data_IF_184948473525
#
_entry.id   IF_184948473525
#
_cell.length_a   1.000
_cell.length_b   1.000
_cell.length_c   1.000
_cell.angle_alpha   90.00
_cell.angle_beta   90.00
_cell.angle_gamma   90.00
#
_symmetry.space_group_name_H-M   'P 1'
#
loop_
_entity.id
_entity.type
_entity.pdbx_description
1 polymer ?
#
# COMPACT_ATOMS: atom_id res chain seq x y z
N UNK A 1 33.04 21.84 2.01
CA UNK A 1 33.09 20.77 2.89
C UNK A 1 34.27 19.48 2.69
N UNK A 2 34.52 19.07 4.37
CA UNK A 2 35.55 18.21 3.98
C UNK A 2 34.62 16.77 3.50
N UNK A 3 35.47 16.12 3.09
CA UNK A 3 35.71 14.64 2.44
C UNK A 3 35.11 13.66 3.55
N UNK A 4 34.16 13.31 3.57
CA UNK A 4 33.57 12.01 4.51
C UNK A 4 34.52 10.56 4.54
N UNK A 5 35.09 10.46 6.07
CA UNK A 5 35.68 9.34 5.75
C UNK A 5 35.01 8.03 5.98
N UNK A 6 34.01 8.03 5.95
CA UNK A 6 33.41 6.46 6.04
C UNK A 6 31.56 6.64 5.59
N UNK A 7 31.02 5.23 5.76
CA UNK A 7 29.76 5.74 4.38
C UNK A 7 28.68 6.14 5.81
N UNK A 8 28.92 6.00 7.22
CA UNK A 8 27.98 6.40 7.94
C UNK A 8 27.92 7.84 8.04
N UNK A 9 29.11 8.57 8.15
CA UNK A 9 29.17 10.36 7.57
C UNK A 9 28.36 10.64 6.38
N UNK A 10 28.66 9.77 5.32
CA UNK A 10 27.63 9.72 4.13
C UNK A 10 26.53 9.16 4.14
N UNK A 11 26.01 8.82 4.84
CA UNK A 11 24.63 8.13 5.41
C UNK A 11 24.23 9.28 5.94
N UNK A 12 25.05 10.53 7.03
CA UNK A 12 24.20 11.20 7.34
C UNK A 12 24.36 12.75 6.98
N UNK A 13 24.93 12.84 5.80
CA UNK A 13 25.09 13.78 4.83
C UNK A 13 23.49 13.72 4.11
N UNK A 14 23.88 11.97 3.59
CA UNK A 14 22.44 12.15 2.60
C UNK A 14 21.34 12.12 3.55
N UNK A 15 20.99 11.42 4.81
CA UNK A 15 19.70 12.03 5.30
C UNK A 15 19.35 13.19 5.26
N UNK A 16 20.09 14.07 6.13
CA UNK A 16 20.03 15.97 5.69
C UNK A 16 19.26 16.17 4.44
N UNK A 17 20.04 15.87 3.56
CA UNK A 17 19.72 16.31 1.77
C UNK A 17 18.60 15.86 1.68
N UNK A 18 18.24 14.65 1.69
CA UNK A 18 17.17 13.99 1.15
C UNK A 18 15.81 13.85 1.94
N UNK A 19 16.17 14.69 3.41
CA UNK A 19 14.75 14.84 3.63
C UNK A 19 14.06 16.21 3.42
N UNK A 20 14.55 16.88 2.68
CA UNK A 20 14.00 17.84 1.97
C UNK A 20 13.22 17.76 0.50
N UNK A 21 13.25 16.44 -0.13
CA UNK A 21 13.17 16.04 -1.68
C UNK A 21 12.23 15.25 -1.42
N UNK A 22 11.43 14.77 -0.49
CA UNK A 22 10.46 13.23 -0.42
C UNK A 22 9.48 13.21 0.95
N UNK A 23 8.70 12.71 0.96
CA UNK A 23 7.28 12.54 1.95
C UNK A 23 8.02 12.05 3.50
N UNK A 24 7.60 12.73 4.44
CA UNK A 24 7.66 12.25 5.46
C UNK A 24 7.49 10.67 6.03
N UNK A 25 6.46 10.29 5.00
CA UNK A 25 6.59 8.68 4.99
C UNK A 25 7.73 8.22 4.53
N UNK A 26 8.33 8.35 3.31
CA UNK A 26 9.30 7.55 3.05
C UNK A 26 10.27 7.62 2.86
N UNK A 27 10.73 9.39 3.97
CA UNK A 27 11.97 9.58 4.47
C UNK A 27 11.73 8.30 5.84
N UNK A 28 10.55 8.55 6.88
CA UNK A 28 10.78 7.22 7.49
C UNK A 28 11.41 5.74 7.08
N UNK A 29 10.90 5.42 5.84
CA UNK A 29 10.75 4.09 5.23
C UNK A 29 12.74 4.05 5.10
N UNK A 30 12.81 5.01 4.32
CA UNK A 30 14.50 4.74 4.09
C UNK A 30 15.20 4.65 5.32
N UNK A 31 14.60 5.94 6.13
CA UNK A 31 16.18 5.46 7.78
C UNK A 31 15.79 4.19 7.97
N UNK A 32 14.24 3.74 8.14
CA UNK A 32 14.29 2.38 9.14
C UNK A 32 14.84 1.88 8.22
N UNK A 33 15.38 1.62 6.99
CA UNK A 33 16.39 0.55 6.45
C UNK A 33 17.63 0.68 6.43
N UNK A 34 18.17 1.73 6.82
CA UNK A 34 19.14 2.45 7.03
C UNK A 34 19.25 2.16 8.35
N UNK A 35 18.98 2.56 9.42
CA UNK A 35 19.42 1.90 10.74
C UNK A 35 19.49 0.26 11.02
N UNK A 36 18.29 -0.25 10.34
CA UNK A 36 18.11 -1.71 10.51
C UNK A 36 19.24 -3.01 9.52
N UNK A 37 19.50 -2.22 8.62
CA UNK A 37 20.18 -3.08 8.18
C UNK A 37 21.54 -2.63 7.07
N UNK A 38 21.79 -0.87 6.79
CA UNK A 38 22.95 -0.99 5.67
C UNK A 38 24.09 -0.23 6.77
N UNK A 39 23.61 0.68 7.77
CA UNK A 39 24.84 1.14 9.00
C UNK A 39 25.10 -0.29 9.37
N UNK A 40 24.56 -0.67 10.14
CA UNK A 40 25.54 -1.87 10.65
C UNK A 40 26.22 -3.49 10.08
N UNK A 41 26.00 -2.98 8.37
CA UNK A 41 26.51 -3.78 7.59
C UNK A 41 27.58 -2.53 6.95
N UNK A 42 27.79 -1.83 6.68
CA UNK A 42 28.59 -1.11 5.77
C UNK A 42 28.96 0.27 6.34
N UNK A 43 28.32 0.57 7.65
CA UNK A 43 28.23 1.88 8.00
C UNK A 43 30.22 2.23 8.68
N UNK A 44 31.00 1.21 8.46
CA UNK A 44 32.42 1.62 9.74
C UNK A 44 33.30 1.74 7.82
N UNK A 45 32.94 1.32 6.69
CA UNK A 45 33.56 1.64 5.46
C UNK A 45 34.15 2.21 5.17
N UNK A 46 35.12 2.63 4.45
CA UNK A 46 35.45 4.12 3.72
C UNK A 46 35.03 3.76 2.23
N UNK A 47 35.16 2.88 1.60
CA UNK A 47 34.35 2.29 0.62
C UNK A 47 33.52 1.30 0.32
N UNK A 48 32.88 0.83 -0.89
CA UNK A 48 31.76 -0.31 -0.95
C UNK A 48 31.99 -1.53 -2.16
N UNK A 49 32.79 -2.48 -2.13
CA UNK A 49 32.94 -3.28 -3.45
C UNK A 49 31.45 -4.51 -3.62
N UNK A 50 31.75 -4.70 -4.76
CA UNK A 50 30.28 -5.69 -4.97
C UNK A 50 30.64 -7.05 -4.21
N UNK A 51 31.75 -7.66 -3.90
CA UNK A 51 31.26 -8.73 -2.80
C UNK A 51 31.05 -8.46 -2.06
N UNK A 52 30.93 -7.18 -1.30
CA UNK A 52 30.43 -6.92 0.05
C UNK A 52 28.91 -7.04 -0.01
N UNK A 53 28.75 -6.42 -1.05
CA UNK A 53 26.97 -6.61 -0.68
C UNK A 53 26.35 -7.89 -1.53
N UNK A 54 27.25 -8.26 -2.22
CA UNK A 54 26.65 -9.88 -2.51
C UNK A 54 26.84 -10.65 -1.51
N UNK A 55 27.34 -10.81 -0.20
CA UNK A 55 27.91 -11.47 0.87
C UNK A 55 26.71 -10.50 1.70
N UNK A 56 26.43 -9.42 1.54
CA UNK A 56 25.84 -8.93 2.66
C UNK A 56 23.88 -9.38 1.82
N UNK A 57 23.64 -9.53 0.85
CA UNK A 57 22.25 -10.32 -0.09
C UNK A 57 22.03 -11.65 0.92
N UNK A 58 23.61 -12.31 0.55
CA UNK A 58 23.65 -13.87 1.11
C UNK A 58 22.95 -13.64 2.62
N UNK A 59 23.86 -13.39 3.65
CA UNK A 59 23.32 -13.03 4.96
C UNK A 59 22.00 -12.91 5.04
N UNK A 60 21.40 -11.69 4.84
CA UNK A 60 20.25 -11.42 4.63
C UNK A 60 19.10 -12.60 4.06
N UNK A 61 19.50 -13.30 2.86
CA UNK A 61 18.40 -14.14 2.80
C UNK A 61 18.45 -14.90 3.93
N UNK A 62 19.53 -16.19 4.37
CA UNK A 62 19.82 -16.63 5.43
C UNK A 62 19.17 -16.78 6.52
N UNK A 63 19.27 -15.34 6.86
CA UNK A 63 18.52 -14.61 8.22
C UNK A 63 17.28 -14.42 7.79
N UNK A 64 16.58 -15.17 6.65
CA UNK A 64 14.79 -15.15 6.23
C UNK A 64 13.98 -14.12 5.74
N UNK A 65 15.22 -12.94 5.45
CA UNK A 65 14.52 -11.71 4.77
C UNK A 65 13.84 -12.30 3.49
N UNK A 66 12.85 -11.80 3.08
CA UNK A 66 12.35 -11.55 1.23
C UNK A 66 13.36 -11.04 0.34
N UNK A 67 13.85 -11.34 -0.84
CA UNK A 67 14.22 -11.42 -1.28
C UNK A 67 13.84 -9.42 -1.79
N UNK A 68 12.41 -9.04 -1.85
CA UNK A 68 11.67 -8.04 -2.24
C UNK A 68 12.40 -7.05 -0.78
N UNK A 69 12.20 -7.54 0.09
CA UNK A 69 12.96 -6.32 1.15
C UNK A 69 14.42 -6.19 0.88
N UNK A 70 14.91 -6.99 0.30
CA UNK A 70 16.69 -6.44 0.21
C UNK A 70 16.88 -5.83 -0.82
N UNK A 71 15.75 -6.18 -1.81
CA UNK A 71 16.02 -4.85 -2.93
C UNK A 71 15.67 -3.92 -2.91
N UNK A 72 14.99 -3.78 -2.02
CA UNK A 72 14.53 -2.05 -1.33
C UNK A 72 15.46 -1.73 -0.32
N UNK A 73 16.12 -2.46 0.52
CA UNK A 73 17.25 -2.43 0.47
C UNK A 73 18.67 -1.62 -0.18
N UNK A 74 19.03 -2.31 -0.97
CA UNK A 74 19.49 -2.39 -1.68
C UNK A 74 19.40 -0.89 -2.85
N UNK A 75 17.96 -0.56 -3.22
CA UNK A 75 17.80 0.35 -3.65
C UNK A 75 18.01 1.87 -2.86
N UNK A 76 17.92 1.75 -1.67
CA UNK A 76 18.38 3.30 -0.90
C UNK A 76 20.02 2.96 -0.44
N UNK A 77 20.86 1.52 -0.72
CA UNK A 77 22.18 1.76 -0.47
C UNK A 77 22.76 2.60 -2.06
N UNK A 78 22.11 2.13 -2.96
CA UNK A 78 22.24 2.78 -4.65
C UNK A 78 21.89 3.97 -4.50
N UNK A 79 21.32 4.87 -3.98
CA UNK A 79 20.75 5.92 -3.68
C UNK A 79 21.80 6.78 -3.31
N UNK A 80 22.31 6.52 -1.81
CA UNK A 80 23.28 6.56 -1.24
C UNK A 80 24.44 6.91 -1.52
N UNK A 81 24.88 5.93 -2.29
CA UNK A 81 26.19 5.57 -3.00
C UNK A 81 26.25 6.74 -4.36
N UNK A 82 25.19 6.45 -5.00
CA UNK A 82 24.76 7.84 -6.37
C UNK A 82 25.10 9.72 -5.50
N UNK A 83 24.44 9.46 -4.30
CA UNK A 83 24.78 10.73 -3.69
C UNK A 83 26.82 11.21 -3.67
N UNK A 84 27.41 10.33 -2.58
CA UNK A 84 28.57 10.21 -2.44
C UNK A 84 29.32 10.35 -4.03
N UNK A 85 28.95 9.78 -4.70
CA UNK A 85 29.70 9.65 -6.11
C UNK A 85 29.57 11.23 -6.80
N UNK A 86 27.98 12.15 -6.69
CA UNK A 86 27.52 13.31 -7.10
C UNK A 86 28.75 14.04 -6.36
N UNK A 87 28.64 14.02 -5.32
CA UNK A 87 30.12 15.09 -4.58
C UNK A 87 31.15 14.61 -4.34
N UNK A 88 31.67 13.46 -5.42
CA UNK A 88 33.04 13.70 -5.69
C UNK A 88 33.76 12.63 -4.68
N UNK A 89 33.20 12.16 -3.70
CA UNK A 89 33.56 11.55 -2.31
C UNK A 89 34.10 10.11 -2.76
N UNK A 90 33.04 9.54 -4.12
CA UNK A 90 33.40 7.94 -4.20
C UNK A 90 32.77 7.77 -5.68
N UNK A 91 33.95 7.27 -6.03
CA UNK A 91 33.81 6.26 -7.94
C UNK A 91 32.71 6.18 -8.17
N UNK A 92 32.23 6.01 -9.31
CA UNK A 92 30.77 5.88 -9.59
C UNK A 92 31.03 3.98 -9.64
N UNK A 93 30.41 3.47 -9.10
CA UNK A 93 30.51 1.93 -9.23
C UNK A 93 29.23 1.21 -9.76
N UNK A 94 28.84 0.26 -10.68
CA UNK A 94 27.88 -0.51 -11.00
C UNK A 94 27.92 -2.05 -10.35
N UNK A 95 26.66 -2.51 -9.99
CA UNK A 95 26.81 -3.98 -9.02
C UNK A 95 25.92 -4.85 -9.64
N UNK A 96 26.63 -5.77 -9.64
CA UNK A 96 25.53 -6.96 -10.65
C UNK A 96 25.19 -8.35 -9.60
N UNK A 97 24.68 -7.74 -8.66
CA UNK A 97 24.25 -8.50 -7.47
C UNK A 97 23.16 -9.84 -7.64
N UNK A 98 23.60 -10.74 -7.70
CA UNK A 98 22.74 -12.21 -8.16
C UNK A 98 21.84 -12.70 -6.82
N UNK A 99 20.77 -12.86 -7.53
CA UNK A 99 19.82 -13.38 -6.42
C UNK A 99 19.00 -15.17 -6.84
N UNK A 100 18.62 -15.62 -6.11
CA UNK A 100 18.06 -16.35 -6.05
C UNK A 100 17.14 -16.78 -7.30
N UNK A 101 16.33 -18.17 -7.76
CA UNK A 101 15.26 -17.90 -8.68
C UNK A 101 14.15 -18.00 -7.93
N UNK A 102 12.81 -16.65 -7.77
CA UNK A 102 12.35 -17.18 -7.16
C UNK A 102 10.81 -18.17 -8.07
N UNK A 103 10.79 -19.09 -7.21
CA UNK A 103 9.85 -20.19 -8.08
C UNK A 103 8.34 -20.00 -7.22
N UNK A 104 8.21 -19.10 -6.39
CA UNK A 104 6.72 -19.17 -5.87
C UNK A 104 5.82 -18.18 -6.69
N UNK A 105 5.04 -18.33 -7.12
CA UNK A 105 3.77 -17.37 -7.85
C UNK A 105 2.97 -16.82 -6.33
N UNK A 106 3.10 -15.87 -5.48
CA UNK A 106 2.49 -15.09 -4.90
C UNK A 106 0.31 -14.68 -5.39
N UNK A 107 -0.36 -16.06 -4.97
CA UNK A 107 -1.84 -15.57 -4.84
C UNK A 107 -2.26 -14.99 -4.49
N UNK A 108 -3.10 -13.73 -4.95
CA UNK A 108 -3.99 -12.82 -3.84
C UNK A 108 -4.78 -13.59 -3.27
N UNK A 109 -4.71 -13.68 -1.97
CA UNK A 109 -6.04 -14.13 -1.17
C UNK A 109 -7.24 -12.74 -1.61
N UNK A 110 -8.43 -13.09 -1.77
CA UNK A 110 -9.77 -12.74 -1.79
C UNK A 110 -10.74 -13.60 -0.96
N UNK A 111 -11.63 -12.53 -0.48
CA UNK A 111 -12.72 -13.50 -0.04
C UNK A 111 -13.80 -14.22 -1.18
N UNK A 112 -13.98 -15.52 -0.81
CA UNK A 112 -15.17 -15.59 -1.57
C UNK A 112 -16.12 -14.95 -2.09
N UNK A 113 -16.86 -15.58 -2.90
CA UNK A 113 -19.18 -14.53 -2.81
C UNK A 113 -19.07 -15.00 -2.04
N UNK A 114 -19.96 -15.98 -1.33
CA UNK A 114 -20.29 -16.24 -0.18
C UNK A 114 -19.93 -15.45 0.96
N UNK A 115 -18.89 -15.74 1.14
CA UNK A 115 -18.08 -14.91 2.38
C UNK A 115 -18.17 -13.20 2.22
N UNK A 116 -17.78 -12.78 0.82
CA UNK A 116 -18.04 -11.73 0.96
C UNK A 116 -19.16 -10.95 1.27
N UNK A 117 -20.61 -11.57 0.60
CA UNK A 117 -22.05 -11.74 0.91
C UNK A 117 -22.19 -11.64 2.18
N UNK A 118 -21.94 -12.49 3.10
CA UNK A 118 -21.73 -12.94 4.84
C UNK A 118 -21.36 -11.33 5.62
N UNK A 119 -20.44 -10.83 4.96
CA UNK A 119 -19.64 -9.59 5.54
C UNK A 119 -20.41 -9.23 5.28
N UNK A 120 -20.91 -8.40 4.33
CA UNK A 120 -21.58 -7.35 3.60
C UNK A 120 -23.11 -7.43 4.57
N UNK A 121 -23.75 -8.32 4.28
CA UNK A 121 -25.19 -8.68 5.33
C UNK A 121 -24.97 -8.33 6.64
N UNK A 122 -23.76 -8.90 7.14
CA UNK A 122 -23.50 -8.80 8.82
C UNK A 122 -23.57 -7.09 8.95
N UNK A 123 -22.68 -6.26 8.16
CA UNK A 123 -22.33 -4.96 8.58
C UNK A 123 -23.23 -4.06 7.72
N UNK A 124 -24.33 -4.42 7.53
CA UNK A 124 -25.38 -3.91 7.20
C UNK A 124 -26.88 -3.97 8.50
N UNK A 125 -26.59 -4.84 8.76
CA UNK A 125 -27.52 -5.66 10.11
C UNK A 125 -27.42 -4.91 11.51
N UNK A 126 -25.73 -4.82 11.17
CA UNK A 126 -25.14 -4.86 12.83
C UNK A 126 -24.30 -3.20 12.42
N UNK A 127 -25.04 -2.05 12.35
CA UNK A 127 -24.65 -0.38 11.69
C UNK A 127 -23.51 0.09 12.59
N UNK A 128 -22.02 0.10 12.64
CA UNK A 128 -21.54 1.03 13.27
C UNK A 128 -20.93 1.60 12.77
N UNK A 129 -20.19 2.79 13.13
CA UNK A 129 -19.40 3.41 11.80
C UNK A 129 -18.20 2.65 11.61
N UNK A 130 -18.00 1.77 12.49
CA UNK A 130 -16.37 0.76 12.13
C UNK A 130 -17.03 -0.42 10.70
N UNK A 131 -18.27 -0.57 11.24
CA UNK A 131 -19.06 -1.68 9.98
C UNK A 131 -18.74 -0.89 8.87
N UNK A 132 -19.36 0.14 8.77
CA UNK A 132 -19.52 1.23 7.39
C UNK A 132 -18.63 0.97 6.79
N UNK A 133 -17.20 1.49 7.62
CA UNK A 133 -15.84 1.30 6.77
C UNK A 133 -15.19 -0.05 6.15
N UNK A 134 -15.96 -1.41 6.74
CA UNK A 134 -15.56 -2.15 5.94
C UNK A 134 -16.08 -2.52 4.73
N UNK A 135 -17.70 -2.02 4.88
CA UNK A 135 -18.99 -1.81 3.77
C UNK A 135 -18.10 -1.16 2.25
N UNK A 136 -17.85 0.26 3.06
CA UNK A 136 -16.97 1.31 1.98
C UNK A 136 -16.05 0.91 1.46
N UNK A 137 -15.30 -0.01 1.96
CA UNK A 137 -14.17 -0.81 1.28
C UNK A 137 -14.29 -1.77 0.75
N UNK A 138 -15.22 -2.22 0.62
CA UNK A 138 -16.14 -4.06 -0.23
C UNK A 138 -16.37 -3.16 -1.65
N UNK A 139 -17.22 -2.05 -1.24
CA UNK A 139 -17.35 -1.04 -2.30
C UNK A 139 -16.96 -0.56 -3.31
N UNK A 140 -15.68 -0.01 -2.48
CA UNK A 140 -15.18 0.97 -3.64
C UNK A 140 -13.36 0.86 -3.39
N UNK A 141 -13.11 -0.20 -2.97
CA UNK A 141 -11.69 -1.08 -3.07
C UNK A 141 -10.39 -0.02 -2.44
N UNK A 142 -10.75 1.22 -1.23
CA UNK A 142 -10.35 1.87 -0.66
C UNK A 142 -8.61 0.74 0.09
N UNK A 143 -7.62 1.75 0.42
CA UNK A 143 -6.63 1.23 1.26
C UNK A 143 -7.21 1.76 2.51
N UNK A 144 -6.32 0.66 3.81
CA UNK A 144 -6.69 1.03 4.92
C UNK A 144 -6.72 2.10 5.26
N UNK A 145 -5.41 2.96 4.83
CA UNK A 145 -4.74 4.86 5.33
C UNK A 145 -5.74 5.17 4.86
N UNK A 146 -6.82 4.76 3.61
CA UNK A 146 -7.70 6.12 2.99
C UNK A 146 -8.86 6.10 4.12
N UNK A 147 -9.18 5.06 4.07
CA UNK A 147 -10.64 4.81 5.16
C UNK A 147 -10.15 5.09 5.98
N UNK A 148 -9.08 5.02 6.66
CA UNK A 148 -9.21 5.58 8.14
C UNK A 148 -8.75 7.02 8.35
N UNK A 149 -8.29 7.85 7.16
CA UNK A 149 -8.61 9.15 7.06
C UNK A 149 -9.66 9.91 6.39
N UNK A 150 -10.85 9.13 5.67
CA UNK A 150 -11.86 9.28 5.32
C UNK A 150 -12.85 10.19 6.29
N UNK A 151 -12.83 11.63 5.84
CA UNK A 151 -13.96 12.74 6.72
C UNK A 151 -15.70 12.87 6.13
N UNK A 152 -16.31 13.11 6.75
CA UNK A 152 -17.60 13.36 5.89
C UNK A 152 -17.58 14.06 4.97
N UNK A 153 -16.64 15.44 4.99
CA UNK A 153 -16.82 16.47 4.05
C UNK A 153 -16.08 15.71 2.61
N UNK A 154 -15.72 14.26 2.36
CA UNK A 154 -14.96 13.95 1.48
C UNK A 154 -16.24 12.63 0.96
N UNK A 155 -17.69 12.72 1.40
CA UNK A 155 -18.93 12.18 1.24
C UNK A 155 -19.82 12.98 0.67
N UNK A 156 -20.03 12.91 -0.42
CA UNK A 156 -20.81 13.78 -1.69
C UNK A 156 -22.40 12.49 -1.58
N UNK A 157 -23.03 12.62 -0.76
CA UNK A 157 -24.43 11.58 -1.33
C UNK A 157 -25.58 11.76 -2.00
N UNK A 158 -25.27 13.23 -2.36
CA UNK A 158 -26.18 13.88 -3.29
C UNK A 158 -25.96 13.33 -4.94
N UNK A 159 -24.36 13.75 -4.98
CA UNK A 159 -23.95 13.42 -6.43
C UNK A 159 -23.50 11.76 -6.53
N UNK A 160 -23.65 10.83 -5.22
CA UNK A 160 -23.13 9.80 -5.24
C UNK A 160 -21.90 9.51 -4.85
N UNK A 161 -20.50 10.37 -4.65
CA UNK A 161 -19.47 10.33 -4.67
C UNK A 161 -18.72 10.55 -3.21
N UNK A 162 -17.84 9.13 -3.47
CA UNK A 162 -16.54 9.26 -2.46
C UNK A 162 -15.24 9.94 -3.24
N UNK A 163 -14.48 11.51 -2.34
CA UNK A 163 -13.36 11.32 -2.64
C UNK A 163 -12.24 11.32 -1.79
N UNK A 164 -11.43 10.74 -2.82
CA UNK A 164 -10.04 10.07 -2.04
C UNK A 164 -9.09 10.95 -2.09
N UNK A 165 -8.84 11.87 -0.88
CA UNK A 165 -8.01 13.21 -1.23
C UNK A 165 -7.06 12.78 0.25
N UNK A 166 -7.11 12.14 1.01
CA UNK A 166 -6.08 11.74 2.41
C UNK A 166 -5.89 10.42 2.34
N UNK A 167 -4.41 10.11 3.10
CA UNK A 167 -3.98 8.75 4.03
C UNK A 167 -3.79 9.09 5.11
N UNK A 168 -3.89 8.52 6.20
CA UNK A 168 -3.15 8.18 7.96
C UNK A 168 -2.30 7.06 7.76
N UNK A 169 -1.13 7.35 8.17
CA UNK A 169 -0.19 6.18 8.21
C UNK A 169 0.52 6.44 9.50
N UNK A 170 0.79 5.77 10.34
CA UNK A 170 2.06 5.82 11.37
C UNK A 170 3.22 5.94 10.73
N UNK A 171 3.81 6.43 10.88
CA UNK A 171 5.44 6.37 10.65
C UNK A 171 6.33 6.61 12.16
N UNK A 172 7.90 6.33 11.39
CA UNK A 172 8.48 6.25 12.75
C UNK A 172 9.38 7.85 12.51
N UNK A 173 9.83 7.88 13.44
CA UNK A 173 10.71 9.15 13.66
C UNK A 173 11.93 8.74 14.35
N UNK A 174 13.48 8.78 13.70
CA UNK A 174 14.32 9.10 14.25
C UNK A 174 15.31 10.01 14.24
N UNK A 175 15.18 10.30 15.47
CA UNK A 175 15.86 11.44 16.34
C UNK A 175 16.35 11.05 17.10
N UNK A 176 18.30 11.09 17.04
CA UNK A 176 19.45 11.37 18.41
C UNK A 176 19.06 9.75 19.10
N UNK A 177 19.10 8.88 18.17
CA UNK A 177 18.86 7.62 18.44
C UNK A 177 17.74 7.05 19.41
N UNK A 178 16.56 7.70 19.33
CA UNK A 178 15.40 7.51 19.98
C UNK A 178 14.71 7.20 18.81
N UNK A 179 13.67 6.31 18.46
CA UNK A 179 12.60 5.81 17.86
C UNK A 179 11.05 5.94 18.64
N UNK A 180 10.78 6.89 17.91
CA UNK A 180 9.19 7.61 18.26
C UNK A 180 8.47 6.90 17.45
N UNK A 181 7.45 7.13 17.24
CA UNK A 181 6.42 6.76 15.82
C UNK A 181 4.77 8.17 16.35
N UNK A 182 4.48 8.81 15.21
CA UNK A 182 3.37 9.47 15.21
C UNK A 182 2.68 9.26 14.21
N UNK A 183 1.32 9.61 13.88
CA UNK A 183 0.32 9.08 13.34
C UNK A 183 0.22 10.63 12.76
N UNK A 184 0.56 10.66 10.89
CA UNK A 184 0.29 11.47 10.00
C UNK A 184 -1.17 11.51 9.11
N UNK A 185 -1.65 12.30 9.02
CA UNK A 185 -2.69 12.89 7.82
C UNK A 185 -1.84 13.44 6.52
N UNK A 186 -1.67 12.68 5.22
CA UNK A 186 -1.07 13.44 4.27
C UNK A 186 -1.77 12.86 3.34
N UNK A 187 -1.40 13.53 2.05
CA UNK A 187 -1.95 13.41 0.52
C UNK A 187 -1.62 11.77 0.40
N UNK A 188 -2.62 11.44 -0.31
CA UNK A 188 -1.60 9.74 -1.29
C UNK A 188 -0.48 10.06 -2.09
N UNK A 189 0.17 8.92 -1.65
CA UNK A 189 1.92 9.06 -2.45
C UNK A 189 1.84 9.48 -3.92
N UNK A 190 0.81 9.36 -4.91
CA UNK A 190 0.82 9.70 -6.31
C UNK A 190 -0.33 9.93 -6.80
N UNK A 191 -0.58 11.15 -7.66
CA UNK A 191 -1.23 11.92 -8.21
C UNK A 191 -2.63 10.82 -8.71
N UNK A 192 -2.65 9.58 -9.29
CA UNK A 192 -3.74 8.44 -9.84
C UNK A 192 -4.45 7.85 -8.26
N UNK A 193 -3.42 8.37 -6.75
CA UNK A 193 -4.53 7.80 -6.21
C UNK A 193 -5.55 9.28 -5.19
N UNK A 194 -5.17 10.21 -5.62
CA UNK A 194 -6.24 11.00 -6.01
C UNK A 194 -7.21 10.66 -6.55
N UNK A 195 -8.63 10.33 -6.05
CA UNK A 195 -9.55 9.92 -7.19
C UNK A 195 -11.23 9.51 -6.58
N UNK A 196 -11.91 9.86 -7.34
CA UNK A 196 -13.21 9.92 -7.30
C UNK A 196 -13.70 8.35 -6.93
N UNK A 197 -14.76 8.08 -6.04
CA UNK A 197 -15.24 6.90 -5.82
C UNK A 197 -16.50 6.73 -5.89
N UNK A 198 -17.33 6.23 -7.31
CA UNK A 198 -18.70 6.09 -7.50
C UNK A 198 -19.42 5.35 -6.24
N UNK A 199 -20.41 6.11 -5.43
CA UNK A 199 -20.88 5.09 -4.79
C UNK A 199 -22.35 4.35 -5.05
N UNK A 200 -22.04 3.04 -4.66
CA UNK A 200 -22.89 1.94 -4.79
C UNK A 200 -24.77 2.84 -4.36
N UNK A 201 -25.66 2.54 -5.12
CA UNK A 201 -26.96 2.46 -4.31
C UNK A 201 -27.35 2.13 -3.21
N UNK A 202 -26.62 0.75 -2.99
CA UNK A 202 -26.84 -0.04 -1.52
C UNK A 202 -26.31 0.65 -0.34
N UNK A 203 -24.82 1.42 -0.49
CA UNK A 203 -24.13 2.46 0.34
C UNK A 203 -25.18 4.02 0.41
N UNK A 204 -25.83 4.23 -0.32
CA UNK A 204 -26.36 5.87 -0.64
C UNK A 204 -27.39 5.08 0.38
N UNK A 205 -28.69 4.22 0.13
CA UNK A 205 -29.13 3.82 1.24
C UNK A 205 -28.52 3.75 2.84
N UNK A 206 -28.10 3.22 2.72
CA UNK A 206 -27.17 3.29 4.14
C UNK A 206 -27.03 4.44 4.71
N UNK A 207 -26.63 5.60 4.22
CA UNK A 207 -25.83 6.68 4.02
C UNK A 207 -27.37 7.79 4.53
N UNK A 208 -28.13 7.58 3.82
CA UNK A 208 -29.48 8.56 3.68
C UNK A 208 -29.76 9.17 5.38
N UNK A 209 -29.64 8.08 6.17
CA UNK A 209 -30.98 7.73 7.03
C UNK A 209 -29.47 8.97 8.08
N UNK A 210 -28.80 8.74 8.02
CA UNK A 210 -27.46 9.63 9.00
C UNK A 210 -26.94 10.50 8.83
N UNK A 211 -27.60 10.84 7.60
CA UNK A 211 -26.68 12.42 7.17
C UNK A 211 -27.14 13.81 7.83
N UNK A 212 -28.26 13.47 8.53
CA UNK A 212 -28.58 14.57 9.67
C UNK A 212 -27.43 14.65 11.05
N UNK A 213 -27.05 13.77 11.42
CA UNK A 213 -25.71 13.35 11.88
C UNK A 213 -24.51 13.34 11.60
N UNK A 214 -23.90 13.46 10.00
CA UNK A 214 -22.52 13.98 9.91
C UNK A 214 -22.01 15.47 9.92
N UNK A 215 -21.30 15.62 10.64
CA UNK A 215 -20.56 16.75 10.73
C UNK A 215 -19.33 16.84 9.77
N UNK A 216 -19.17 17.78 8.90
CA UNK A 216 -18.10 17.05 7.67
C UNK A 216 -16.95 17.16 8.43
N UNK A 217 -16.39 17.76 9.21
CA UNK A 217 -14.79 17.63 10.25
C UNK A 217 -14.90 16.00 10.98
N UNK A 218 -15.53 15.72 10.91
CA UNK A 218 -15.75 14.26 11.99
C UNK A 218 -14.90 12.88 10.99
N UNK A 219 -14.28 12.45 11.20
CA UNK A 219 -13.54 10.89 10.70
C UNK A 219 -15.51 10.17 10.28
N UNK A 220 -15.20 9.15 9.38
CA UNK A 220 -16.12 8.50 8.81
C UNK A 220 -16.15 7.34 10.06
N UNK A 221 -15.25 6.92 10.82
CA UNK A 221 -14.97 5.37 11.38
C UNK A 221 -15.20 5.77 12.60
N UNK A 222 -15.15 6.75 13.38
CA UNK A 222 -15.54 7.57 14.76
C UNK A 222 -16.65 8.08 14.87
N UNK A 223 -16.94 8.94 13.77
CA UNK A 223 -17.92 9.88 13.56
C UNK A 223 -17.39 11.28 15.16
N UNK A 224 -16.61 11.06 15.02
CA UNK A 224 -15.42 12.38 15.86
C UNK A 224 -14.42 12.84 15.21
N UNK A 225 -13.61 14.00 15.74
CA UNK A 225 -12.37 14.97 15.67
C UNK A 225 -11.45 13.98 15.50
N UNK A 226 -11.44 12.86 15.97
CA UNK A 226 -10.16 11.84 16.42
C UNK A 226 -10.76 10.32 15.15
N UNK A 227 -9.58 10.46 14.31
CA UNK A 227 -9.05 9.23 13.24
C UNK A 227 -8.92 8.06 13.77
N UNK A 228 -9.58 6.56 13.67
CA UNK A 228 -9.09 5.45 14.03
C UNK A 228 -7.76 5.35 13.26
N UNK A 229 -6.72 4.88 14.08
CA UNK A 229 -5.44 4.41 13.59
C UNK A 229 -5.72 3.24 12.93
N UNK A 230 -4.85 2.84 11.79
CA UNK A 230 -4.80 2.02 10.87
C UNK A 230 -4.77 0.70 11.38
N UNK A 231 -3.57 0.54 12.39
CA UNK A 231 -3.21 -0.63 13.14
C UNK A 231 -4.80 -1.16 14.17
N UNK A 232 -5.28 -0.13 14.53
CA UNK A 232 -6.56 -0.27 15.56
C UNK A 232 -7.29 -1.08 14.58
N UNK A 233 -7.94 -0.53 13.55
CA UNK A 233 -8.87 -0.87 12.76
C UNK A 233 -8.50 -2.31 11.71
N UNK A 234 -7.12 -2.70 11.52
CA UNK A 234 -6.54 -3.78 11.28
C UNK A 234 -7.41 -4.88 12.75
N UNK A 235 -6.97 -4.28 13.64
CA UNK A 235 -7.40 -5.78 14.77
C UNK A 235 -9.29 -5.37 14.88
N UNK A 236 -9.72 -4.49 14.71
CA UNK A 236 -11.20 -4.20 14.68
C UNK A 236 -11.65 -5.59 13.86
N UNK A 237 -11.06 -5.43 12.14
CA UNK A 237 -11.37 -6.29 10.97
C UNK A 237 -10.94 -7.57 11.37
N UNK A 238 -9.86 -8.25 12.07
CA UNK A 238 -9.63 -9.44 12.56
C UNK A 238 -10.57 -9.85 13.68
N UNK A 239 -10.92 -9.26 14.55
CA UNK A 239 -11.99 -9.63 15.55
C UNK A 239 -13.70 -10.10 14.36
N UNK A 240 -13.76 -8.88 13.59
CA UNK A 240 -14.85 -9.33 12.94
C UNK A 240 -15.06 -10.68 12.01
N UNK A 241 -13.82 -10.80 11.78
CA UNK A 241 -13.72 -12.28 11.21
C UNK A 241 -13.79 -13.22 11.40
N UNK A 242 -13.09 -13.22 12.67
CA UNK A 242 -13.62 -14.59 13.46
C UNK A 242 -14.63 -14.61 14.13
N UNK A 243 -15.08 -13.30 14.61
CA UNK A 243 -16.34 -13.51 15.18
C UNK A 243 -17.45 -13.90 14.03
N UNK A 244 -17.27 -13.81 12.87
CA UNK A 244 -18.45 -14.31 11.39
C UNK A 244 -17.83 -15.56 11.12
N UNK A 245 -16.69 -16.33 11.65
CA UNK A 245 -15.74 -17.90 11.24
C UNK A 245 -15.53 -17.44 9.80
N UNK A 246 -14.73 -16.85 9.63
CA UNK A 246 -14.30 -16.72 8.64
C UNK A 246 -12.80 -16.81 8.35
N UNK A 247 -12.32 -16.60 7.59
CA UNK A 247 -10.58 -16.90 7.35
C UNK A 247 -9.96 -16.00 7.30
N UNK A 248 -9.12 -16.34 7.98
CA UNK A 248 -7.95 -15.05 8.56
C UNK A 248 -7.28 -13.68 7.80
N UNK A 249 -8.29 -13.29 6.77
CA UNK A 249 -7.53 -12.59 5.60
C UNK A 249 -6.91 -11.29 6.15
N UNK A 250 -5.89 -10.78 5.63
CA UNK A 250 -5.28 -9.82 5.45
C UNK A 250 -6.54 -8.77 4.88
N UNK A 251 -6.35 -7.29 5.71
CA UNK A 251 -7.58 -6.27 5.34
C UNK A 251 -7.24 -5.66 4.07
N UNK A 252 -6.11 -5.79 3.93
CA UNK A 252 -5.93 -5.61 2.24
C UNK A 252 -6.95 -6.45 1.40
N UNK A 253 -7.16 -7.58 1.37
CA UNK A 253 -7.84 -8.82 0.88
C UNK A 253 -9.41 -8.46 0.50
N UNK A 254 -9.60 -7.25 1.33
CA UNK A 254 -10.91 -6.26 0.80
C UNK A 254 -11.01 -6.23 -0.07
N UNK A 255 -10.13 -4.81 -0.85
CA UNK A 255 -9.83 -4.37 -1.75
C UNK A 255 -9.33 -4.95 -2.86
N UNK A 256 -8.86 -6.48 -2.33
CA UNK A 256 -8.65 -7.19 -3.83
C UNK A 256 -9.75 -8.22 -4.24
N UNK A 257 -11.09 -8.23 -3.20
CA UNK A 257 -12.11 -8.84 -3.25
C UNK A 257 -12.90 -7.96 -4.78
N UNK A 258 -13.10 -6.37 -3.59
CA UNK A 258 -13.62 -5.58 -4.77
C UNK A 258 -13.22 -6.29 -6.00
N UNK A 259 -11.76 -5.65 -6.41
CA UNK A 259 -10.90 -5.85 -7.66
C UNK A 259 -11.72 -7.51 -8.60
N UNK A 260 -11.53 -8.24 -7.65
CA UNK A 260 -11.90 -9.53 -8.43
C UNK A 260 -13.47 -9.51 -8.65
N UNK A 261 -14.37 -8.97 -8.08
CA UNK A 261 -15.54 -8.76 -8.23
C UNK A 261 -15.84 -8.55 -9.52
N UNK A 262 -15.85 -6.66 -9.77
CA UNK A 262 -15.61 -6.17 -11.12
C UNK A 262 -14.71 -7.00 -12.22
N UNK A 263 -13.98 -7.74 -12.03
CA UNK A 263 -13.21 -8.40 -13.11
C UNK A 263 -14.27 -9.32 -13.48
N UNK A 264 -14.70 -9.72 -12.49
CA UNK A 264 -15.55 -10.99 -12.82
C UNK A 264 -16.53 -10.92 -12.99
N UNK A 265 -17.70 -9.47 -12.83
CA UNK A 265 -19.20 -8.99 -13.66
C UNK A 265 -18.23 -8.14 -15.03
N UNK A 266 -17.18 -8.27 -15.49
CA UNK A 266 -16.71 -7.94 -16.44
C UNK A 266 -16.67 -6.03 -16.90
N UNK A 267 -16.18 -5.97 -16.04
CA UNK A 267 -15.77 -4.61 -16.06
C UNK A 267 -14.25 -4.68 -16.66
N UNK A 268 -14.02 -3.50 -17.38
CA UNK A 268 -13.01 -3.18 -17.63
C UNK A 268 -11.93 -2.62 -17.14
N UNK A 269 -10.74 -3.41 -17.16
CA UNK A 269 -9.68 -3.42 -16.43
C UNK A 269 -8.82 -1.88 -16.67
N UNK A 270 -8.85 -0.28 -17.56
CA UNK A 270 -8.77 0.13 -16.76
C UNK A 270 -9.36 1.20 -16.12
N UNK A 271 -10.52 0.94 -16.43
CA UNK A 271 -11.73 1.84 -15.36
C UNK A 271 -11.28 1.02 -13.87
N UNK A 272 -10.88 -0.42 -14.09
CA UNK A 272 -11.20 -0.82 -12.28
C UNK A 272 -9.75 -0.43 -11.66
N UNK A 273 -8.86 -0.30 -12.93
CA UNK A 273 -7.17 0.41 -12.11
C UNK A 273 -6.98 1.49 -11.97
N UNK A 274 -7.92 2.74 -12.46
CA UNK A 274 -8.56 4.13 -11.83
C UNK A 274 -9.19 3.71 -10.73
N UNK A 275 -10.26 3.19 -10.27
CA UNK A 275 -11.26 3.00 -9.16
C UNK A 275 -10.07 3.05 -8.01
N UNK A 276 -9.31 1.57 -8.19
CA UNK A 276 -8.32 1.58 -7.54
C UNK A 276 -7.00 2.32 -6.67
N UNK A 277 -6.90 3.01 -7.91
CA UNK A 277 -5.52 3.98 -7.58
C UNK A 277 -4.39 3.80 -8.21
N UNK A 278 -4.63 3.02 -8.67
CA UNK A 278 -3.18 2.27 -9.52
C UNK A 278 -2.76 2.88 -10.81
N UNK A 279 -0.58 3.23 -10.21
CA UNK A 279 -0.55 4.05 -11.01
C UNK A 279 -0.17 3.50 -11.96
N UNK A 280 0.05 2.23 -12.14
CA UNK A 280 0.45 1.64 -13.50
C UNK A 280 -0.93 0.46 -13.68
N UNK A 281 -1.16 0.33 -14.92
CA UNK A 281 -2.69 -0.74 -15.09
C UNK A 281 -1.87 -1.87 -15.02
N UNK A 282 -0.42 -2.07 -15.27
CA UNK A 282 0.08 -3.87 -15.14
C UNK A 282 0.00 -4.10 -13.84
N UNK A 283 -0.74 -3.07 -12.81
CA UNK A 283 -0.31 -3.88 -11.51
C UNK A 283 -2.63 -4.57 -11.48
N UNK A 284 -3.38 -3.87 -12.02
CA UNK A 284 -4.23 -4.17 -12.09
C UNK A 284 -4.43 -5.93 -12.93
N UNK A 285 -3.54 -5.84 -14.11
CA UNK A 285 -3.89 -7.24 -15.15
C UNK A 285 -2.64 -7.94 -14.45
N UNK A 286 -1.81 -7.78 -13.70
CA UNK A 286 -0.58 -8.94 -13.36
C UNK A 286 -1.51 -9.64 -11.93
N UNK A 287 -2.09 -8.99 -11.52
CA UNK A 287 -3.02 -9.37 -9.94
C UNK A 287 -4.17 -10.42 -9.85
N UNK A 288 -4.88 -9.98 -10.65
CA UNK A 288 -6.92 -10.27 -11.15
C UNK A 288 -6.90 -10.75 -12.46
N UNK A 289 -5.74 -10.69 -13.48
CA UNK A 289 -6.21 -10.97 -14.88
C UNK A 289 -5.64 -12.39 -14.85
N UNK A 290 -5.93 -13.58 -15.09
CA UNK A 290 -5.85 -14.93 -14.86
C UNK A 290 -6.43 -15.40 -16.20
N UNK A 291 -6.68 -15.26 -17.66
CA UNK A 291 -7.46 -16.10 -18.01
C UNK A 291 -7.27 -17.86 -18.46
N UNK A 292 -8.18 -18.86 -17.92
CA UNK A 292 -8.27 -19.94 -17.84
C UNK A 292 -8.17 -20.12 -19.20
N UNK A 293 -8.37 -21.37 -19.65
CA UNK A 293 -8.31 -22.27 -20.98
C UNK A 293 -9.98 -22.24 -21.37
N UNK A 294 -10.88 -21.56 -20.71
CA UNK A 294 -11.88 -21.52 -21.66
C UNK A 294 -12.37 -19.90 -21.97
N UNK A 295 -12.12 -19.14 -20.94
CA UNK A 295 -12.10 -18.05 -21.87
C UNK A 295 -11.26 -17.03 -22.91
N UNK A 296 -9.63 -18.35 -22.91
CA UNK A 296 -9.16 -17.88 -24.01
C UNK A 296 -10.06 -18.07 -25.77
N UNK A 297 -10.50 -20.02 -25.25
CA UNK A 297 -11.15 -20.07 -26.20
C UNK A 297 -12.18 -19.77 -27.18
N UNK A 298 -13.28 -19.08 -25.69
CA UNK A 298 -14.09 -17.89 -26.31
C UNK A 298 -13.90 -17.01 -26.93
N UNK A 299 -12.63 -16.27 -26.60
CA UNK A 299 -12.03 -14.76 -27.20
C UNK A 299 -12.15 -15.36 -28.87
N UNK A 300 -11.29 -16.27 -28.76
CA UNK A 300 -10.50 -16.59 -30.48
C UNK A 300 -12.48 -17.03 -30.97
N UNK A 301 -13.15 -17.71 -30.42
CA UNK A 301 -14.40 -18.20 -30.97
C UNK A 301 -15.46 -16.29 -31.33
N UNK A 302 -15.48 -15.66 -30.45
CA UNK A 302 -15.29 -14.14 -30.59
C UNK A 302 -15.22 -13.65 -31.69
N UNK A 303 -14.10 -13.50 -31.97
CA UNK A 303 -12.81 -13.14 -32.85
C UNK A 303 -13.31 -13.53 -34.38
N UNK A 304 -13.63 -15.09 -34.46
CA UNK A 304 -13.98 -15.17 -36.07
C UNK A 304 -15.92 -15.19 -36.28
N UNK A 305 -16.33 -15.39 -35.42
CA UNK A 305 -17.51 -14.56 -35.25
C UNK A 305 -17.57 -13.26 -35.81
N UNK A 306 -16.86 -12.34 -35.31
CA UNK A 306 -16.72 -10.83 -35.86
C UNK A 306 -16.19 -10.70 -37.23
N UNK A 307 -15.21 -11.51 -38.13
CA UNK A 307 -15.13 -11.93 -39.29
C UNK A 307 -16.12 -12.43 -40.55
N UNK A 308 -17.11 -13.02 -40.02
CA UNK A 308 -19.07 -13.35 -40.69
C UNK A 308 -19.25 -12.40 -40.40
#
# INVERSE_FOLDING_TARGET
MEKPKTISEIINLWKTDKKHYIKRSSYSAYALLIENHIKPSFGELIDIEEPEVQEFVLQKLANGLSQKTIKDILIVLKMILRFATKNKWLASKQFDIQFPTEREKHFVEVLSRANQKKVMNYVQEHFTFRNLGIFVCLSGGMRIGEICALSWEDIDIDNGVIHIRKTLQRIYTIEDDHRKTELILDTPKTKNSIREIPMSRDLIKLLKPIRKIMNPNFFVLTNDTKPTEPRTYRTYYKSLMQHLDLPNLKFHSLRHSFATRCIESKCDYKTVSVLLGHANISTTLNLYVHPNLEQKKKCIDQMFKSLK
#
